data_IF_980283380108
#
_entry.id   IF_980283380108
#
_cell.length_a   1.000
_cell.length_b   1.000
_cell.length_c   1.000
_cell.angle_alpha   90.00
_cell.angle_beta   90.00
_cell.angle_gamma   90.00
#
_symmetry.space_group_name_H-M   'P 1'
#
loop_
_entity.id
_entity.type
_entity.pdbx_description
1 polymer ?
2 polymer ?
3 non-polymer ?
4 non-polymer ?
5 non-polymer ?
6 water ?
#
# COMPACT_ATOMS: atom_id res chain seq x y z
N UNK A 1 15.75 17.60 -22.71
CA UNK A 1 14.52 17.64 -21.95
C UNK A 1 14.75 17.96 -20.49
N UNK A 2 13.76 17.66 -19.66
CA UNK A 2 13.84 17.89 -18.23
C UNK A 2 13.80 16.56 -17.49
N UNK A 3 14.64 16.44 -16.47
CA UNK A 3 14.53 15.34 -15.53
C UNK A 3 13.73 15.82 -14.33
N UNK A 4 12.58 15.24 -14.06
CA UNK A 4 11.75 15.70 -12.94
C UNK A 4 12.44 15.45 -11.60
N UNK A 5 11.88 16.06 -10.56
CA UNK A 5 12.24 15.65 -9.22
C UNK A 5 11.56 14.32 -8.91
N UNK A 6 12.02 13.69 -7.83
CA UNK A 6 11.36 12.47 -7.36
C UNK A 6 9.90 12.75 -6.99
N UNK A 7 9.64 13.88 -6.32
CA UNK A 7 8.28 14.26 -5.97
C UNK A 7 7.42 14.39 -7.22
N UNK A 8 7.98 14.96 -8.29
CA UNK A 8 7.20 15.07 -9.52
C UNK A 8 6.90 13.71 -10.14
N UNK A 9 7.83 12.76 -10.04
CA UNK A 9 7.54 11.44 -10.58
C UNK A 9 6.56 10.66 -9.71
N UNK A 10 6.59 10.87 -8.39
CA UNK A 10 5.55 10.30 -7.54
C UNK A 10 4.18 10.81 -7.97
N UNK A 11 4.06 12.12 -8.21
CA UNK A 11 2.76 12.66 -8.58
C UNK A 11 2.31 12.10 -9.91
N UNK A 12 3.23 11.96 -10.86
CA UNK A 12 2.92 11.32 -12.13
C UNK A 12 2.48 9.87 -11.94
N UNK A 13 3.19 9.12 -11.10
CA UNK A 13 2.77 7.76 -10.82
C UNK A 13 1.40 7.70 -10.18
N UNK A 14 1.11 8.66 -9.29
CA UNK A 14 -0.21 8.71 -8.66
C UNK A 14 -1.29 8.92 -9.71
N UNK A 15 -1.04 9.81 -10.66
CA UNK A 15 -2.01 10.02 -11.73
C UNK A 15 -2.22 8.74 -12.53
N UNK A 16 -1.13 8.07 -12.91
CA UNK A 16 -1.26 6.82 -13.64
C UNK A 16 -2.00 5.76 -12.82
N UNK A 17 -1.75 5.69 -11.51
CA UNK A 17 -2.47 4.72 -10.69
C UNK A 17 -3.98 4.96 -10.74
N UNK A 18 -4.40 6.22 -10.61
CA UNK A 18 -5.82 6.51 -10.64
C UNK A 18 -6.43 6.12 -11.97
N UNK A 19 -5.61 5.83 -12.97
CA UNK A 19 -6.16 5.39 -14.23
C UNK A 19 -5.93 3.98 -14.65
N UNK A 20 -5.60 3.11 -13.72
CA UNK A 20 -5.60 1.70 -13.95
C UNK A 20 -4.48 1.36 -14.91
N UNK A 21 -3.52 2.29 -15.03
CA UNK A 21 -2.27 2.11 -15.79
C UNK A 21 -1.20 1.64 -14.80
N UNK A 22 -1.38 0.41 -14.33
CA UNK A 22 -0.59 -0.07 -13.19
C UNK A 22 0.88 -0.31 -13.53
N UNK A 23 1.24 -0.98 -14.63
CA UNK A 23 2.67 -1.11 -14.96
C UNK A 23 3.34 0.22 -15.20
N UNK A 24 2.65 1.14 -15.88
CA UNK A 24 3.21 2.46 -16.11
C UNK A 24 3.41 3.21 -14.80
N UNK A 25 2.43 3.14 -13.90
CA UNK A 25 2.59 3.78 -12.59
C UNK A 25 3.78 3.19 -11.85
N UNK A 26 3.88 1.86 -11.83
CA UNK A 26 4.99 1.23 -11.10
C UNK A 26 6.33 1.67 -11.66
N UNK A 27 6.44 1.78 -12.99
CA UNK A 27 7.70 2.24 -13.56
C UNK A 27 8.00 3.67 -13.14
N UNK A 28 6.98 4.53 -13.09
CA UNK A 28 7.18 5.90 -12.61
C UNK A 28 7.71 5.92 -11.19
N UNK A 29 7.07 5.16 -10.29
CA UNK A 29 7.55 5.11 -8.92
C UNK A 29 8.97 4.60 -8.88
N UNK A 30 9.31 3.66 -9.77
CA UNK A 30 10.69 3.21 -9.86
C UNK A 30 11.64 4.33 -10.24
N UNK A 31 11.21 5.22 -11.15
CA UNK A 31 12.07 6.34 -11.52
C UNK A 31 12.20 7.33 -10.36
N UNK A 32 11.14 7.49 -9.55
CA UNK A 32 11.24 8.29 -8.34
C UNK A 32 12.26 7.70 -7.37
N UNK A 33 12.24 6.38 -7.20
CA UNK A 33 13.21 5.69 -6.35
C UNK A 33 14.62 5.91 -6.86
N UNK A 34 14.82 5.80 -8.17
CA UNK A 34 16.14 6.08 -8.74
C UNK A 34 16.64 7.46 -8.33
N UNK A 35 15.74 8.45 -8.28
CA UNK A 35 16.16 9.79 -7.89
C UNK A 35 16.35 9.92 -6.39
N UNK A 36 15.47 9.33 -5.60
CA UNK A 36 15.59 9.39 -4.14
C UNK A 36 15.08 8.08 -3.58
N UNK A 37 15.97 7.17 -3.19
CA UNK A 37 15.54 5.87 -2.68
C UNK A 37 15.24 5.85 -1.19
N UNK A 38 15.21 7.01 -0.53
CA UNK A 38 15.00 7.10 0.91
C UNK A 38 13.60 7.56 1.28
N UNK A 39 12.64 7.47 0.37
CA UNK A 39 11.28 7.93 0.59
C UNK A 39 10.35 6.72 0.58
N UNK A 40 9.77 6.41 1.75
CA UNK A 40 9.04 5.15 1.89
C UNK A 40 7.83 5.10 0.97
N UNK A 41 7.18 6.24 0.74
CA UNK A 41 5.89 6.22 0.07
C UNK A 41 6.04 5.77 -1.38
N UNK A 42 7.21 5.96 -1.99
CA UNK A 42 7.36 5.50 -3.36
C UNK A 42 7.19 3.99 -3.40
N UNK A 43 7.77 3.31 -2.41
CA UNK A 43 7.67 1.85 -2.34
C UNK A 43 6.26 1.40 -2.00
N UNK A 44 5.62 2.09 -1.07
CA UNK A 44 4.27 1.72 -0.69
C UNK A 44 3.30 1.86 -1.85
N UNK A 45 3.43 2.94 -2.62
CA UNK A 45 2.55 3.13 -3.77
C UNK A 45 2.85 2.11 -4.85
N UNK A 46 4.12 1.82 -5.08
CA UNK A 46 4.45 0.80 -6.07
C UNK A 46 3.96 -0.57 -5.62
N UNK A 47 3.98 -0.84 -4.30
CA UNK A 47 3.49 -2.13 -3.83
C UNK A 47 2.04 -2.35 -4.24
N UNK A 48 1.23 -1.29 -4.19
CA UNK A 48 -0.17 -1.43 -4.59
C UNK A 48 -0.29 -1.65 -6.10
N UNK A 49 0.59 -1.03 -6.90
CA UNK A 49 0.60 -1.33 -8.33
C UNK A 49 0.84 -2.81 -8.55
N UNK A 50 1.82 -3.37 -7.83
CA UNK A 50 2.14 -4.78 -7.97
C UNK A 50 0.96 -5.64 -7.52
N UNK A 51 0.29 -5.25 -6.43
CA UNK A 51 -0.88 -6.01 -6.00
C UNK A 51 -1.95 -6.00 -7.08
N UNK A 52 -2.21 -4.83 -7.69
CA UNK A 52 -3.19 -4.76 -8.77
C UNK A 52 -2.77 -5.63 -9.95
N UNK A 53 -1.47 -5.78 -10.18
CA UNK A 53 -0.90 -6.61 -11.24
C UNK A 53 -0.78 -8.08 -10.85
N UNK A 54 -1.24 -8.46 -9.65
CA UNK A 54 -1.17 -9.85 -9.17
C UNK A 54 0.25 -10.38 -9.01
N UNK A 55 1.20 -9.46 -8.77
CA UNK A 55 2.59 -9.80 -8.47
C UNK A 55 2.79 -9.68 -6.96
N UNK A 56 2.35 -10.72 -6.25
CA UNK A 56 2.25 -10.65 -4.80
C UNK A 56 3.61 -10.61 -4.12
N UNK A 57 4.58 -11.37 -4.62
CA UNK A 57 5.89 -11.35 -3.98
C UNK A 57 6.54 -9.98 -4.15
N UNK A 58 6.37 -9.37 -5.33
CA UNK A 58 6.91 -8.02 -5.53
C UNK A 58 6.20 -7.01 -4.64
N UNK A 59 4.89 -7.16 -4.45
CA UNK A 59 4.19 -6.24 -3.55
C UNK A 59 4.69 -6.39 -2.12
N UNK A 60 4.84 -7.63 -1.65
CA UNK A 60 5.36 -7.85 -0.30
C UNK A 60 6.72 -7.20 -0.14
N UNK A 61 7.61 -7.37 -1.13
CA UNK A 61 8.96 -6.84 -1.01
C UNK A 61 8.95 -5.32 -0.92
N UNK A 62 8.08 -4.66 -1.70
CA UNK A 62 8.02 -3.21 -1.61
C UNK A 62 7.48 -2.76 -0.25
N UNK A 63 6.47 -3.45 0.27
CA UNK A 63 6.00 -3.15 1.62
C UNK A 63 7.13 -3.25 2.64
N UNK A 64 7.98 -4.29 2.52
CA UNK A 64 9.09 -4.43 3.46
C UNK A 64 10.09 -3.31 3.31
N UNK A 65 10.36 -2.87 2.07
CA UNK A 65 11.25 -1.73 1.86
C UNK A 65 10.68 -0.47 2.50
N UNK A 66 9.37 -0.25 2.34
CA UNK A 66 8.75 0.91 2.95
C UNK A 66 8.85 0.86 4.46
N UNK A 67 8.60 -0.30 5.05
CA UNK A 67 8.57 -0.39 6.51
C UNK A 67 9.96 -0.23 7.12
N UNK A 68 11.01 -0.58 6.37
CA UNK A 68 12.36 -0.31 6.84
C UNK A 68 12.66 1.19 6.86
N UNK A 69 12.06 1.95 5.94
CA UNK A 69 12.24 3.39 5.93
C UNK A 69 11.29 4.12 6.86
N UNK A 70 10.08 3.60 7.09
CA UNK A 70 9.10 4.28 7.95
C UNK A 70 8.29 3.21 8.68
N UNK A 71 8.78 2.80 9.84
CA UNK A 71 8.10 1.74 10.58
C UNK A 71 6.79 2.16 11.20
N UNK A 72 6.48 3.45 11.18
CA UNK A 72 5.24 3.99 11.71
C UNK A 72 4.16 4.09 10.65
N UNK A 73 4.42 3.65 9.42
CA UNK A 73 3.51 3.94 8.31
C UNK A 73 2.23 3.12 8.44
N UNK A 74 1.10 3.82 8.55
CA UNK A 74 -0.21 3.17 8.47
C UNK A 74 -0.38 2.52 7.11
N UNK A 75 -0.12 3.29 6.03
CA UNK A 75 -0.38 2.79 4.68
C UNK A 75 0.46 1.55 4.38
N UNK A 76 1.72 1.53 4.83
CA UNK A 76 2.54 0.36 4.54
C UNK A 76 2.00 -0.88 5.23
N UNK A 77 1.54 -0.75 6.48
CA UNK A 77 0.96 -1.91 7.16
C UNK A 77 -0.36 -2.31 6.53
N UNK A 78 -1.17 -1.33 6.12
CA UNK A 78 -2.47 -1.62 5.53
C UNK A 78 -2.28 -2.36 4.21
N UNK A 79 -1.41 -1.85 3.33
CA UNK A 79 -1.16 -2.51 2.06
C UNK A 79 -0.53 -3.90 2.25
N UNK A 80 0.42 -4.01 3.17
CA UNK A 80 0.98 -5.32 3.48
C UNK A 80 -0.11 -6.30 3.86
N UNK A 81 -1.02 -5.89 4.74
CA UNK A 81 -2.07 -6.80 5.18
C UNK A 81 -3.01 -7.18 4.05
N UNK A 82 -3.31 -6.23 3.17
CA UNK A 82 -4.20 -6.51 2.04
C UNK A 82 -3.53 -7.48 1.08
N UNK A 83 -2.23 -7.31 0.84
CA UNK A 83 -1.47 -8.29 0.04
C UNK A 83 -1.50 -9.67 0.67
N UNK A 84 -1.18 -9.74 1.95
CA UNK A 84 -1.14 -11.03 2.63
C UNK A 84 -2.50 -11.70 2.59
N UNK A 85 -3.58 -10.92 2.69
CA UNK A 85 -4.93 -11.48 2.60
C UNK A 85 -5.15 -12.19 1.27
N UNK A 86 -4.79 -11.52 0.17
CA UNK A 86 -4.93 -12.14 -1.15
C UNK A 86 -4.12 -13.42 -1.27
N UNK A 87 -2.95 -13.47 -0.63
CA UNK A 87 -2.10 -14.65 -0.63
C UNK A 87 -2.56 -15.71 0.35
N UNK A 88 -3.67 -15.47 1.05
CA UNK A 88 -4.23 -16.40 2.02
C UNK A 88 -3.37 -16.54 3.27
N UNK A 89 -2.52 -15.55 3.55
CA UNK A 89 -1.77 -15.51 4.81
C UNK A 89 -2.62 -14.76 5.83
N UNK A 90 -3.67 -15.44 6.29
CA UNK A 90 -4.76 -14.75 6.97
C UNK A 90 -4.30 -14.17 8.30
N UNK A 91 -3.61 -14.96 9.12
CA UNK A 91 -3.25 -14.47 10.45
C UNK A 91 -2.29 -13.29 10.38
N UNK A 92 -1.30 -13.35 9.48
CA UNK A 92 -0.39 -12.22 9.31
C UNK A 92 -1.13 -11.01 8.78
N UNK A 93 -2.04 -11.21 7.81
CA UNK A 93 -2.79 -10.10 7.24
C UNK A 93 -3.58 -9.38 8.31
N UNK A 94 -4.31 -10.15 9.12
CA UNK A 94 -5.12 -9.55 10.18
C UNK A 94 -4.25 -8.78 11.16
N UNK A 95 -3.10 -9.32 11.53
CA UNK A 95 -2.25 -8.61 12.48
C UNK A 95 -1.73 -7.31 11.88
N UNK A 96 -1.37 -7.33 10.59
CA UNK A 96 -0.93 -6.09 9.95
C UNK A 96 -2.06 -5.08 9.81
N UNK A 97 -3.27 -5.53 9.47
CA UNK A 97 -4.40 -4.61 9.43
C UNK A 97 -4.69 -4.03 10.81
N UNK A 98 -4.63 -4.86 11.85
CA UNK A 98 -4.83 -4.36 13.21
C UNK A 98 -3.74 -3.36 13.61
N UNK A 99 -2.50 -3.60 13.18
CA UNK A 99 -1.44 -2.65 13.46
C UNK A 99 -1.66 -1.33 12.73
N UNK A 100 -2.13 -1.39 11.48
CA UNK A 100 -2.52 -0.17 10.78
C UNK A 100 -3.57 0.60 11.57
N UNK A 101 -4.57 -0.11 12.11
CA UNK A 101 -5.62 0.57 12.88
C UNK A 101 -5.02 1.27 14.09
N UNK A 102 -4.16 0.57 14.83
CA UNK A 102 -3.61 1.17 16.05
C UNK A 102 -2.70 2.35 15.73
N UNK A 103 -1.91 2.23 14.66
CA UNK A 103 -1.06 3.34 14.26
C UNK A 103 -1.90 4.54 13.82
N UNK A 104 -3.01 4.30 13.12
CA UNK A 104 -3.85 5.41 12.70
C UNK A 104 -4.46 6.10 13.90
N UNK A 105 -4.88 5.32 14.89
CA UNK A 105 -5.43 5.91 16.10
C UNK A 105 -4.37 6.72 16.84
N UNK A 106 -3.17 6.14 17.04
CA UNK A 106 -2.08 6.84 17.72
C UNK A 106 -1.72 8.14 17.01
N UNK A 107 -1.68 8.12 15.68
CA UNK A 107 -1.35 9.29 14.88
C UNK A 107 -2.54 10.21 14.65
N UNK A 108 -3.74 9.83 15.09
CA UNK A 108 -4.93 10.66 15.02
C UNK A 108 -5.28 10.99 13.56
N UNK A 109 -5.27 9.95 12.72
CA UNK A 109 -5.53 10.06 11.29
C UNK A 109 -6.82 9.33 10.92
N UNK A 110 -7.41 9.66 9.77
CA UNK A 110 -8.77 9.17 9.50
C UNK A 110 -8.91 7.89 8.67
N UNK A 111 -8.71 7.99 7.35
CA UNK A 111 -8.77 6.86 6.41
C UNK A 111 -10.17 6.26 6.22
N UNK A 112 -11.23 6.98 6.56
CA UNK A 112 -12.52 6.37 6.42
C UNK A 112 -12.74 5.24 7.40
N UNK A 113 -13.71 4.40 7.04
CA UNK A 113 -13.93 3.12 7.69
C UNK A 113 -13.12 2.02 7.01
N UNK A 114 -12.09 2.41 6.24
CA UNK A 114 -11.37 1.44 5.42
C UNK A 114 -10.71 0.37 6.27
N UNK A 115 -10.09 0.75 7.39
CA UNK A 115 -9.36 -0.26 8.16
C UNK A 115 -10.31 -1.20 8.90
N UNK A 116 -11.29 -0.72 9.67
CA UNK A 116 -12.22 -1.67 10.29
C UNK A 116 -12.95 -2.52 9.28
N UNK A 117 -13.28 -1.96 8.12
CA UNK A 117 -13.91 -2.76 7.08
C UNK A 117 -12.97 -3.84 6.58
N UNK A 118 -11.71 -3.50 6.37
CA UNK A 118 -10.76 -4.49 5.89
C UNK A 118 -10.60 -5.63 6.89
N UNK A 119 -10.62 -5.29 8.17
CA UNK A 119 -10.47 -6.27 9.23
C UNK A 119 -11.65 -7.24 9.22
N UNK A 120 -12.86 -6.70 9.11
CA UNK A 120 -14.05 -7.53 9.10
C UNK A 120 -13.98 -8.51 7.95
N UNK A 121 -13.61 -8.01 6.78
CA UNK A 121 -13.52 -8.83 5.59
C UNK A 121 -12.45 -9.90 5.73
N UNK A 122 -11.31 -9.54 6.28
CA UNK A 122 -10.24 -10.49 6.45
C UNK A 122 -10.65 -11.61 7.40
N UNK A 123 -11.32 -11.26 8.48
CA UNK A 123 -11.72 -12.28 9.44
C UNK A 123 -12.75 -13.24 8.84
N UNK A 124 -13.63 -12.70 8.01
CA UNK A 124 -14.66 -13.49 7.35
C UNK A 124 -14.00 -14.51 6.42
N UNK A 125 -13.10 -14.03 5.58
CA UNK A 125 -12.39 -14.90 4.65
C UNK A 125 -11.61 -15.99 5.39
N UNK A 126 -10.89 -15.62 6.44
CA UNK A 126 -10.15 -16.59 7.24
C UNK A 126 -11.09 -17.66 7.79
N UNK A 127 -12.21 -17.25 8.41
CA UNK A 127 -13.12 -18.23 8.99
C UNK A 127 -13.68 -19.17 7.93
N UNK A 128 -14.09 -18.62 6.79
CA UNK A 128 -14.61 -19.45 5.71
C UNK A 128 -13.55 -20.44 5.24
N UNK A 129 -12.30 -19.98 5.10
CA UNK A 129 -11.23 -20.86 4.67
C UNK A 129 -11.06 -22.07 5.60
N UNK A 130 -11.18 -21.85 6.91
CA UNK A 130 -11.00 -22.93 7.87
C UNK A 130 -12.15 -23.93 7.78
N UNK A 131 -13.38 -23.43 7.69
CA UNK A 131 -14.57 -24.27 7.76
C UNK A 131 -14.77 -25.12 6.52
N UNK A 132 -14.10 -24.80 5.41
CA UNK A 132 -14.34 -25.42 4.10
C UNK A 132 -13.38 -26.57 3.80
C UNK B 1 -12.73 -1.34 -0.74
N UNK B 2 -11.47 -1.06 -0.42
CA UNK B 2 -11.10 0.25 0.12
C UNK B 2 -10.89 1.26 -0.99
N UNK B 3 -10.71 2.51 -0.58
CA UNK B 3 -10.54 3.61 -1.52
C UNK B 3 -9.05 3.71 -1.82
N UNK B 4 -8.57 2.75 -2.61
CA UNK B 4 -7.13 2.67 -2.86
C UNK B 4 -6.60 3.95 -3.50
N UNK B 5 -7.40 4.59 -4.35
CA UNK B 5 -6.96 5.84 -4.96
C UNK B 5 -6.71 6.90 -3.90
N UNK B 6 -7.61 7.00 -2.92
CA UNK B 6 -7.40 7.93 -1.83
C UNK B 6 -6.14 7.60 -1.03
N UNK B 7 -5.94 6.31 -0.72
CA UNK B 7 -4.75 5.91 0.02
C UNK B 7 -3.50 6.27 -0.75
N UNK B 8 -3.49 6.04 -2.04
CA UNK B 8 -2.31 6.32 -2.83
C UNK B 8 -1.95 7.80 -2.89
N UNK B 9 -2.95 8.65 -3.07
CA UNK B 9 -2.71 10.07 -3.20
C UNK B 9 -2.47 10.83 -1.92
N UNK B 10 -2.77 10.23 -0.78
CA UNK B 10 -2.75 10.98 0.46
C UNK B 10 -1.32 11.37 0.82
N UNK B 11 -1.13 12.64 1.15
CA UNK B 11 0.17 13.11 1.61
C UNK B 11 0.33 12.93 3.12
N UNK B 12 -0.17 11.79 3.62
CA UNK B 12 0.07 11.27 4.96
C UNK B 12 0.39 9.78 4.93
X LIG C 1 4.96 -9.73 9.25
X LIG C 1 6.17 -8.96 8.99
X LIG C 1 4.36 -9.22 10.48
X LIG C 1 5.36 -11.13 9.37
X LIG C 1 4.03 -9.60 8.14
X LIG D 1 3.02 -14.33 -6.83
X LIG D 1 1.85 -13.57 -7.27
X LIG D 1 4.21 -13.47 -6.73
X LIG D 1 3.28 -15.39 -7.80
X LIG D 1 2.74 -14.93 -5.52
X LIG E 1 -8.43 6.53 2.49
X LIG E 1 -7.30 7.28 2.76
X LIG E 1 -6.21 9.42 3.44
X LIG E 1 -12.05 7.67 0.96
X LIG E 1 -11.97 6.61 1.48
X LIG E 1 -8.66 9.17 3.23
X LIG E 1 -9.81 8.42 2.97
X LIG E 1 -13.08 5.58 1.29
X LIG E 1 -7.40 8.61 3.12
X LIG E 1 -9.69 7.09 2.59
X LIG E 1 -4.86 8.86 3.51
X LIG E 1 -3.65 9.73 3.88
X LIG E 1 -10.83 6.25 2.31
X LIG E 1 -4.65 7.72 3.27
X LIG F 1 -0.56 17.55 4.32
X LIG F 1 0.18 16.43 3.83
X LIG F 1 0.10 18.85 3.86
X LIG F 1 -0.93 19.79 3.50
#
# INVERSE_FOLDING_TARGET
GASPSAQELKEQGNRLFVGRKYPEAAACYGRAITRNPLVAVYYTNRALCYLKMQQHEQALADCRRALELDGQSVKAHFFLGQCQLEMESYDEAIANLQRAYSLAKEQRLNFGDDIPSALRIAKKKRWNSIEERR
XPCYEAWVLCEYX
SO4 S O1 O2 O3 O4
SO4 S O1 O2 O3 O4
WHL CA CB NB OB CG CD CE CH CC CF CJ CK NA OA
EDO C1 O1 C2 O2
#
